data_IF_558330294422
#
_entry.id   IF_558330294422
#
_cell.length_a   1.000
_cell.length_b   1.000
_cell.length_c   1.000
_cell.angle_alpha   90.00
_cell.angle_beta   90.00
_cell.angle_gamma   90.00
#
_symmetry.space_group_name_H-M   'P 1'
#
loop_
_entity.id
_entity.type
_entity.pdbx_description
1 polymer ?
#
# COMPACT_ATOMS: atom_id res chain seq x y z
N UNK A 1 25.00 32.99 62.62
CA UNK A 1 26.27 31.98 62.00
C UNK A 1 26.30 30.37 62.85
N UNK A 2 26.16 29.34 61.93
CA UNK A 2 26.65 29.25 60.08
C UNK A 2 25.47 28.18 59.71
N UNK A 3 24.82 28.77 58.90
CA UNK A 3 23.98 27.64 57.42
C UNK A 3 24.78 27.73 56.39
N UNK A 4 25.72 28.34 56.71
CA UNK A 4 26.79 27.98 55.46
C UNK A 4 27.42 26.66 55.54
N UNK A 5 28.18 25.96 57.08
CA UNK A 5 28.28 24.62 57.81
C UNK A 5 27.07 23.32 56.61
N UNK A 6 25.86 23.79 56.59
CA UNK A 6 24.87 22.62 56.53
C UNK A 6 24.94 22.37 54.56
N UNK A 7 25.16 23.52 53.83
CA UNK A 7 25.48 23.67 52.32
C UNK A 7 27.03 22.57 51.84
N UNK A 8 27.95 22.53 52.83
CA UNK A 8 29.19 21.82 52.13
C UNK A 8 29.21 20.46 52.87
N UNK A 9 27.98 19.89 53.57
CA UNK A 9 27.46 18.44 53.84
C UNK A 9 26.64 17.91 53.03
N UNK A 10 25.70 18.79 51.72
CA UNK A 10 24.87 18.41 51.06
C UNK A 10 25.64 18.78 49.37
N UNK A 11 26.42 19.39 49.68
CA UNK A 11 27.81 19.65 48.08
C UNK A 11 28.08 18.10 47.20
N UNK A 12 28.09 17.54 48.06
CA UNK A 12 28.41 15.76 47.32
C UNK A 12 27.29 15.31 46.32
N UNK A 13 26.04 15.55 47.03
CA UNK A 13 24.56 14.88 46.26
C UNK A 13 24.30 16.34 45.30
N UNK A 14 25.05 17.50 45.37
CA UNK A 14 25.02 18.65 44.15
C UNK A 14 25.62 17.84 43.28
N UNK A 15 27.01 17.13 43.37
CA UNK A 15 28.01 16.73 42.14
C UNK A 15 27.55 15.66 41.51
N UNK A 16 26.96 15.15 42.22
CA UNK A 16 26.18 13.36 41.79
C UNK A 16 25.50 14.07 41.36
N UNK A 17 24.45 14.54 41.18
CA UNK A 17 23.27 15.19 40.59
C UNK A 17 23.90 15.93 38.87
N UNK A 18 24.58 16.61 39.17
CA UNK A 18 25.13 16.93 37.88
C UNK A 18 25.63 16.38 36.95
N UNK A 19 26.76 15.04 37.89
CA UNK A 19 27.40 14.12 37.25
C UNK A 19 26.21 12.91 36.61
N UNK A 20 25.48 12.81 37.16
CA UNK A 20 24.41 11.73 36.01
C UNK A 20 23.96 12.95 35.42
N UNK A 21 23.06 14.39 35.31
CA UNK A 21 22.72 14.81 34.58
C UNK A 21 23.67 15.46 32.67
N UNK A 22 24.96 15.28 33.34
CA UNK A 22 26.42 15.03 32.16
C UNK A 22 26.06 13.39 32.00
N UNK A 23 26.16 12.48 32.39
CA UNK A 23 25.82 11.08 31.62
C UNK A 23 24.75 11.19 31.08
N UNK A 24 23.56 11.03 31.64
CA UNK A 24 22.22 11.14 30.94
C UNK A 24 22.20 12.28 29.68
N UNK A 25 22.69 13.29 29.45
CA UNK A 25 23.08 14.15 28.01
C UNK A 25 23.87 13.56 27.39
N UNK A 26 25.18 13.01 27.73
CA UNK A 26 25.96 12.11 26.38
C UNK A 26 24.58 10.84 26.16
N UNK A 27 24.43 10.41 26.84
CA UNK A 27 23.00 9.25 26.39
C UNK A 27 22.15 9.58 25.94
N UNK A 28 21.95 11.00 25.80
CA UNK A 28 20.44 11.38 25.20
C UNK A 28 20.41 10.77 23.71
N UNK A 29 21.91 11.17 22.59
CA UNK A 29 21.34 11.07 21.23
C UNK A 29 21.03 9.31 20.94
N UNK A 30 21.19 8.53 21.87
CA UNK A 30 20.74 7.00 21.68
C UNK A 30 19.39 6.80 22.22
N UNK A 31 18.63 7.96 23.12
CA UNK A 31 17.15 8.07 23.50
C UNK A 31 16.79 9.01 22.62
N UNK A 32 16.74 9.51 22.02
CA UNK A 32 16.16 10.05 20.47
C UNK A 32 15.80 9.15 19.70
N UNK A 33 15.75 7.72 19.63
CA UNK A 33 15.10 6.72 19.14
C UNK A 33 13.90 5.73 20.04
N UNK A 34 13.14 6.87 20.19
CA UNK A 34 11.71 6.03 21.24
C UNK A 34 11.47 5.12 21.95
N UNK A 35 11.18 5.37 22.66
CA UNK A 35 11.02 4.38 23.92
C UNK A 35 9.92 3.68 23.24
N UNK A 36 10.23 2.41 23.02
CA UNK A 36 8.90 1.71 21.99
C UNK A 36 7.87 0.83 23.39
N UNK A 37 8.00 1.21 24.40
CA UNK A 37 7.03 0.27 25.18
C UNK A 37 5.79 1.10 25.27
N UNK A 38 5.67 2.97 25.32
CA UNK A 38 4.31 3.75 25.26
C UNK A 38 3.18 3.91 23.92
N UNK A 39 3.98 3.48 22.91
CA UNK A 39 3.07 3.65 22.08
C UNK A 39 2.19 2.71 21.69
N UNK A 40 1.12 2.81 22.17
CA UNK A 40 0.06 1.58 21.60
C UNK A 40 0.12 1.80 20.22
N UNK A 41 0.76 0.85 19.39
CA UNK A 41 0.56 1.13 18.12
C UNK A 41 -0.24 0.74 16.90
N UNK A 42 -1.67 -0.29 18.21
CA UNK A 42 -2.87 -0.97 17.96
C UNK A 42 -4.00 0.53 18.15
N UNK A 43 -4.11 0.84 17.22
CA UNK A 43 -4.87 1.73 16.79
C UNK A 43 -6.46 0.69 16.53
N UNK A 44 -7.35 0.95 16.63
CA UNK A 44 -8.84 0.46 15.87
C UNK A 44 -8.94 1.49 15.50
N UNK A 45 -9.33 1.06 13.47
CA UNK A 45 -9.35 1.74 12.31
C UNK A 45 -10.40 1.62 11.89
N UNK A 46 -11.28 0.49 12.47
CA UNK A 46 -12.53 0.67 12.13
C UNK A 46 -12.76 -0.86 12.06
N UNK A 47 -13.95 -1.41 10.88
CA UNK A 47 -14.58 -2.67 11.64
C UNK A 47 -14.61 -3.12 9.82
N UNK A 48 -14.65 -4.53 9.87
CA UNK A 48 -14.43 -5.75 8.70
C UNK A 48 -15.33 -6.51 9.43
N UNK A 49 -16.29 -7.28 8.54
CA UNK A 49 -17.03 -7.91 8.42
C UNK A 49 -17.49 -8.43 10.19
N UNK A 50 -17.93 -7.36 10.56
CA UNK A 50 -18.35 -7.03 12.31
C UNK A 50 -16.86 -7.51 12.97
N UNK A 51 -15.35 -8.01 12.66
CA UNK A 51 -14.37 -7.79 13.55
C UNK A 51 -13.29 -6.53 13.69
N UNK A 52 -13.07 -6.22 14.72
CA UNK A 52 -11.94 -4.77 14.73
C UNK A 52 -11.10 -5.06 14.02
N UNK A 53 -10.65 -3.87 13.13
CA UNK A 53 -9.02 -3.69 12.22
C UNK A 53 -8.50 -2.73 13.14
N UNK A 54 -7.06 -3.61 13.31
CA UNK A 54 -6.05 -3.43 14.01
C UNK A 54 -4.97 -2.71 12.98
N UNK A 55 -5.02 -1.57 13.30
CA UNK A 55 -3.80 -0.80 11.94
C UNK A 55 -2.44 -1.43 11.77
N UNK A 56 -1.81 -2.13 12.94
CA UNK A 56 -0.37 -3.08 12.63
C UNK A 56 -0.55 -4.10 12.16
N UNK A 57 -2.03 -4.89 12.69
CA UNK A 57 -2.13 -6.17 11.96
C UNK A 57 -2.17 -6.33 10.30
N UNK A 58 -3.15 -5.11 9.80
CA UNK A 58 -3.35 -4.72 8.88
C UNK A 58 -2.56 -4.28 7.85
N UNK A 59 -1.93 -3.51 8.23
CA UNK A 59 -0.24 -2.81 7.54
C UNK A 59 -0.74 -1.68 7.08
N UNK A 60 -1.83 -0.75 7.89
CA UNK A 60 -2.66 0.11 7.68
C UNK A 60 -1.77 1.47 7.34
N UNK A 61 -0.22 2.23 7.93
CA UNK A 61 0.23 2.82 7.89
C UNK A 61 1.54 2.45 6.78
N UNK A 62 1.51 1.38 6.86
CA UNK A 62 2.98 1.42 5.43
C UNK A 62 1.94 1.12 4.36
N UNK A 63 0.41 0.94 3.82
CA UNK A 63 0.07 1.34 3.08
C UNK A 63 -0.37 2.62 2.84
N UNK A 64 -0.29 3.43 3.84
CA UNK A 64 -0.72 4.95 4.03
C UNK A 64 0.74 6.03 3.65
N UNK A 65 1.39 5.60 4.01
CA UNK A 65 2.99 5.88 3.80
C UNK A 65 3.39 5.66 2.10
N UNK A 66 3.22 4.82 1.69
CA UNK A 66 3.14 4.44 0.32
C UNK A 66 2.00 5.05 -0.81
N UNK A 67 1.45 5.59 -0.35
CA UNK A 67 0.13 6.17 -1.05
C UNK A 67 0.51 7.87 -0.72
N UNK A 68 1.22 8.42 0.19
CA UNK A 68 1.40 9.59 0.60
C UNK A 68 2.66 9.73 -0.37
N UNK A 69 3.74 9.16 -1.04
CA UNK A 69 4.62 9.10 -1.18
C UNK A 69 4.20 9.03 -3.25
N UNK A 70 2.80 8.44 -3.60
CA UNK A 70 2.97 7.96 -5.13
C UNK A 70 1.85 9.28 -5.19
N UNK A 71 1.55 9.88 -4.36
CA UNK A 71 0.38 11.15 -4.94
C UNK A 71 0.77 12.11 -3.57
N UNK A 72 1.99 12.66 -3.95
CA UNK A 72 2.48 13.85 -2.92
C UNK A 72 1.29 15.22 -3.39
N UNK A 73 0.44 15.00 -4.11
CA UNK A 73 -0.35 16.33 -4.24
C UNK A 73 -1.76 16.20 -3.57
N UNK A 74 -1.92 14.84 -3.17
CA UNK A 74 -2.90 14.86 -3.01
C UNK A 74 -3.51 14.97 -1.35
N UNK A 75 -4.57 15.51 -1.31
CA UNK A 75 -4.90 16.09 0.60
C UNK A 75 -4.48 15.02 1.47
N UNK A 76 -4.77 14.83 3.11
CA UNK A 76 -4.72 13.73 3.36
C UNK A 76 -5.64 12.49 4.06
N UNK A 77 -7.17 13.44 3.60
CA UNK A 77 -8.21 12.77 3.54
C UNK A 77 -7.90 11.56 2.43
N UNK A 78 -7.84 12.08 1.11
CA UNK A 78 -7.53 11.53 0.04
C UNK A 78 -6.61 10.25 0.55
N UNK A 79 -5.49 10.66 0.95
CA UNK A 79 -4.36 9.78 1.47
C UNK A 79 -5.07 8.92 2.06
N UNK A 80 -5.87 8.96 2.98
CA UNK A 80 -6.59 8.12 3.96
C UNK A 80 -7.59 7.24 3.45
N UNK A 81 -8.28 7.52 2.86
CA UNK A 81 -9.27 7.02 1.66
C UNK A 81 -8.50 5.93 0.75
N UNK A 82 -7.75 6.25 -0.15
CA UNK A 82 -6.68 5.50 -1.04
C UNK A 82 -6.02 4.40 -0.20
N UNK A 83 -5.42 4.46 0.96
CA UNK A 83 -4.85 3.66 1.55
C UNK A 83 -6.38 2.44 2.32
N UNK A 84 -7.04 2.86 2.94
CA UNK A 84 -8.06 2.28 3.53
C UNK A 84 -8.84 1.12 2.39
N UNK A 85 -8.86 1.76 1.00
CA UNK A 85 -9.63 0.53 0.26
C UNK A 85 -8.37 0.17 -0.39
N UNK A 86 -7.28 0.00 -0.64
CA UNK A 86 -6.42 -0.38 -0.75
C UNK A 86 -6.19 -1.68 0.53
N UNK A 87 -5.73 -1.32 1.75
CA UNK A 87 -6.18 -2.55 2.79
C UNK A 87 -7.63 -3.59 2.30
N UNK A 88 -8.40 -3.00 2.35
CA UNK A 88 -9.57 -3.94 2.71
C UNK A 88 -9.62 -4.56 0.89
N UNK A 89 -9.36 -4.08 0.25
CA UNK A 89 -9.08 -5.16 -1.09
C UNK A 89 -7.82 -6.14 -1.20
N UNK A 90 -6.82 -5.40 -0.84
CA UNK A 90 -5.66 -6.51 -0.56
C UNK A 90 -6.31 -7.28 0.15
N UNK A 91 -6.79 -7.22 1.41
CA UNK A 91 -7.36 -8.51 2.80
C UNK A 91 -8.25 -9.04 2.21
N UNK A 92 -9.46 -9.03 1.19
CA UNK A 92 -10.46 -9.79 0.34
C UNK A 92 -9.31 -10.67 -0.54
N UNK A 93 -8.41 -9.96 -1.33
CA UNK A 93 -8.41 -10.76 -2.24
C UNK A 93 -7.05 -12.50 -2.02
N UNK A 94 -6.36 -11.89 -0.81
CA UNK A 94 -5.47 -12.59 0.14
C UNK A 94 -6.47 -13.80 0.71
N UNK A 95 -7.57 -13.29 1.36
CA UNK A 95 -8.51 -14.35 1.37
C UNK A 95 -9.39 -15.29 0.43
N UNK A 96 -9.83 -14.44 -0.51
CA UNK A 96 -10.07 -15.79 -1.54
C UNK A 96 -8.93 -16.08 -2.40
N UNK A 97 -7.54 -15.99 -2.71
CA UNK A 97 -6.29 -16.35 -3.18
C UNK A 97 -5.78 -17.59 -2.27
N UNK A 98 -6.17 -17.15 -0.96
CA UNK A 98 -5.61 -18.77 -0.42
C UNK A 98 -6.84 -19.88 -0.41
N UNK A 99 -7.99 -19.42 -0.65
CA UNK A 99 -9.25 -20.54 -0.47
C UNK A 99 -9.01 -21.21 -1.74
N UNK A 100 -8.84 -20.54 -3.13
CA UNK A 100 -8.32 -21.27 -4.14
C UNK A 100 -6.85 -22.00 -4.04
N UNK A 101 -5.75 -21.65 -2.89
CA UNK A 101 -4.98 -22.38 -3.25
C UNK A 101 -3.79 -21.83 -4.29
N UNK A 102 -4.07 -20.35 -4.64
CA UNK A 102 -3.02 -20.05 -5.49
C UNK A 102 -1.81 -19.69 -4.86
N UNK A 103 -0.94 -20.46 -5.51
CA UNK A 103 0.15 -19.91 -5.17
C UNK A 103 1.21 -19.25 -6.16
N UNK A 104 2.73 -18.79 -5.60
CA UNK A 104 3.78 -18.58 -6.67
C UNK A 104 4.93 -19.16 -6.22
N UNK A 105 5.79 -19.95 -6.90
CA UNK A 105 6.83 -20.36 -6.43
C UNK A 105 8.27 -19.26 -6.65
N UNK A 106 9.28 -19.53 -5.79
CA UNK A 106 10.36 -18.48 -6.35
C UNK A 106 10.83 -18.71 -7.71
N UNK A 107 10.76 -19.99 -8.20
CA UNK A 107 11.68 -19.93 -9.83
C UNK A 107 10.45 -19.52 -10.66
N UNK A 108 9.16 -19.31 -10.99
CA UNK A 108 8.30 -18.60 -11.16
C UNK A 108 8.50 -17.07 -11.13
N UNK A 109 8.84 -16.31 -9.87
CA UNK A 109 8.93 -15.00 -9.84
C UNK A 109 10.47 -14.89 -10.58
N UNK A 110 11.46 -15.11 -10.39
CA UNK A 110 12.83 -14.88 -10.78
C UNK A 110 12.79 -15.30 -12.55
N UNK A 111 12.15 -16.46 -12.98
CA UNK A 111 12.05 -16.87 -14.69
C UNK A 111 10.82 -15.90 -15.19
N UNK A 112 9.56 -15.45 -14.17
CA UNK A 112 8.95 -14.89 -15.12
C UNK A 112 8.82 -13.64 -14.64
N UNK A 113 9.05 -12.74 -13.65
CA UNK A 113 8.43 -11.57 -13.60
C UNK A 113 10.07 -10.68 -13.48
N UNK A 114 11.15 -11.43 -13.16
CA UNK A 114 12.18 -10.78 -13.05
C UNK A 114 13.08 -11.42 -14.14
N UNK A 115 12.81 -11.85 -15.10
CA UNK A 115 13.27 -12.27 -16.04
C UNK A 115 14.06 -11.28 -17.13
N UNK A 116 14.87 -10.44 -17.55
CA UNK A 116 15.55 -9.31 -17.96
C UNK A 116 15.32 -9.13 -19.85
N UNK A 117 15.06 -10.86 -20.34
CA UNK A 117 14.54 -11.40 -21.60
C UNK A 117 13.18 -11.13 -22.22
N UNK A 118 12.55 -11.55 -21.68
CA UNK A 118 11.13 -11.48 -21.27
C UNK A 118 10.45 -11.78 -19.95
N UNK A 119 9.76 -10.82 -19.70
CA UNK A 119 9.18 -10.24 -18.43
C UNK A 119 8.03 -10.64 -18.65
N UNK A 120 7.06 -11.53 -17.77
CA UNK A 120 5.68 -11.58 -17.50
C UNK A 120 5.24 -10.11 -17.13
N UNK A 121 3.77 -9.78 -17.74
CA UNK A 121 3.15 -8.43 -17.19
C UNK A 121 3.11 -8.18 -15.62
N UNK A 122 3.28 -7.31 -15.07
CA UNK A 122 3.64 -7.07 -13.83
C UNK A 122 3.59 -5.54 -13.23
N UNK A 123 3.47 -5.09 -12.29
CA UNK A 123 3.32 -3.31 -11.99
C UNK A 123 4.80 -3.09 -12.13
N UNK A 124 5.80 -3.75 -11.74
CA UNK A 124 7.27 -3.93 -11.53
C UNK A 124 7.71 -3.82 -13.58
N UNK A 125 7.35 -4.36 -14.21
CA UNK A 125 7.44 -4.39 -15.57
C UNK A 125 7.21 -2.86 -16.17
N UNK A 126 5.93 -2.50 -15.55
CA UNK A 126 4.74 -1.60 -16.43
C UNK A 126 6.21 -0.14 -15.84
N UNK A 127 6.41 0.17 -14.68
CA UNK A 127 7.54 1.05 -14.17
C UNK A 127 8.54 1.38 -15.40
N UNK A 128 8.82 0.32 -16.05
CA UNK A 128 9.98 0.89 -17.00
C UNK A 128 8.98 0.91 -18.48
N UNK A 129 8.38 0.73 -18.42
CA UNK A 129 7.22 1.42 -20.03
C UNK A 129 7.12 3.14 -20.50
N UNK A 130 7.74 3.25 -20.92
CA UNK A 130 7.56 5.00 -21.80
C UNK A 130 7.32 5.09 -22.58
N UNK A 131 6.11 5.93 -22.45
CA UNK A 131 5.34 5.90 -24.15
C UNK A 131 4.84 4.66 -24.80
N UNK A 132 4.77 3.97 -23.69
CA UNK A 132 3.87 2.55 -24.54
C UNK A 132 5.12 1.55 -25.01
N UNK A 133 6.40 2.36 -25.03
CA UNK A 133 7.53 1.19 -24.83
C UNK A 133 8.27 0.57 -23.77
N UNK A 134 8.57 -0.65 -23.73
CA UNK A 134 9.35 -1.05 -22.63
C UNK A 134 10.40 -0.81 -22.83
N UNK A 135 11.38 -0.42 -21.87
CA UNK A 135 12.71 -0.20 -21.88
C UNK A 135 13.53 -1.59 -21.19
N UNK A 136 14.00 -2.32 -21.96
CA UNK A 136 14.66 -3.63 -21.44
C UNK A 136 15.99 -3.41 -20.56
N UNK A 137 16.81 -2.78 -21.64
CA UNK A 137 18.11 -2.37 -20.93
C UNK A 137 18.13 -2.04 -19.64
N UNK A 138 17.71 -0.87 -19.00
CA UNK A 138 17.05 0.03 -17.30
C UNK A 138 16.44 -1.21 -16.66
N UNK A 139 15.25 -2.10 -17.53
CA UNK A 139 14.44 -3.24 -16.25
C UNK A 139 15.77 -4.41 -16.07
N UNK A 140 16.85 -4.57 -17.01
CA UNK A 140 17.24 -5.26 -16.95
C UNK A 140 18.89 -4.95 -16.27
N UNK A 141 19.09 -4.14 -15.70
CA UNK A 141 20.19 -3.25 -14.93
C UNK A 141 19.38 -3.04 -13.55
N UNK A 142 18.40 -2.91 -13.40
CA UNK A 142 17.55 -2.62 -11.98
C UNK A 142 17.68 -4.41 -11.24
N UNK A 143 17.27 -5.46 -12.12
CA UNK A 143 16.68 -6.95 -12.14
C UNK A 143 18.80 -7.41 -11.69
N UNK A 144 19.41 -7.04 -12.46
CA UNK A 144 21.07 -7.09 -11.66
C UNK A 144 21.70 -6.62 -10.72
N UNK A 145 21.56 -5.19 -10.69
CA UNK A 145 21.36 -4.40 -9.09
C UNK A 145 20.89 -5.35 -7.71
N UNK A 146 19.74 -5.50 -8.10
CA UNK A 146 19.03 -6.37 -6.94
C UNK A 146 19.58 -7.84 -6.44
N UNK A 147 19.61 -8.52 -8.04
CA UNK A 147 20.61 -10.16 -7.84
C UNK A 147 21.77 -9.65 -6.91
N UNK A 148 22.41 -8.68 -7.10
CA UNK A 148 23.99 -8.43 -6.60
C UNK A 148 23.70 -7.91 -5.12
N UNK A 149 22.81 -7.45 -5.61
CA UNK A 149 22.82 -6.58 -3.70
C UNK A 149 22.35 -7.91 -2.62
N UNK A 150 21.70 -8.56 -2.93
CA UNK A 150 21.35 -9.97 -2.61
C UNK A 150 22.06 -10.85 -2.21
N UNK A 151 22.97 -11.02 -3.33
CA UNK A 151 24.48 -12.17 -2.62
C UNK A 151 25.46 -11.41 -2.14
N UNK A 152 25.69 -10.00 -2.18
CA UNK A 152 27.05 -9.28 -1.62
C UNK A 152 26.94 -8.71 -0.14
N UNK A 153 25.79 -8.04 0.02
CA UNK A 153 24.72 -7.44 1.49
C UNK A 153 24.99 -8.81 2.36
N UNK A 154 25.76 -8.84 3.64
CA UNK A 154 24.92 -10.09 4.34
C UNK A 154 24.27 -9.47 5.63
N UNK A 155 23.97 -8.45 5.25
CA UNK A 155 23.31 -7.31 6.04
C UNK A 155 21.59 -7.98 6.43
N UNK A 156 21.29 -8.96 7.71
CA UNK A 156 20.04 -9.17 7.46
C UNK A 156 19.26 -7.91 7.48
N UNK A 157 19.00 -7.15 7.88
CA UNK A 157 18.03 -6.04 7.31
C UNK A 157 18.07 -5.24 6.24
N UNK A 158 18.69 -5.76 5.12
CA UNK A 158 18.84 -5.75 3.79
C UNK A 158 17.86 -6.65 3.18
N UNK A 159 18.09 -7.57 3.86
CA UNK A 159 17.09 -8.68 3.11
C UNK A 159 15.81 -8.91 3.56
N UNK A 160 15.87 -8.34 5.02
CA UNK A 160 14.05 -8.37 5.36
C UNK A 160 13.75 -7.32 4.33
N UNK A 161 14.57 -6.10 4.31
CA UNK A 161 13.45 -5.17 3.29
C UNK A 161 13.53 -5.40 2.09
N UNK A 162 14.11 -6.00 1.39
CA UNK A 162 13.72 -6.41 -0.21
C UNK A 162 12.84 -7.54 -0.27
N UNK A 163 12.55 -8.67 0.44
CA UNK A 163 11.76 -9.91 0.93
C UNK A 163 10.12 -8.73 1.06
N UNK A 164 10.13 -7.93 2.02
CA UNK A 164 8.95 -7.28 2.37
C UNK A 164 8.40 -5.81 1.49
N UNK A 165 9.12 -5.41 1.23
CA UNK A 165 9.35 -4.34 -0.07
C UNK A 165 9.36 -4.78 -1.73
N UNK A 166 9.71 -5.52 -1.85
CA UNK A 166 9.95 -6.21 -2.95
C UNK A 166 9.82 -7.48 -3.35
N UNK A 167 10.40 -8.66 -2.99
CA UNK A 167 9.44 -10.25 -3.14
C UNK A 167 8.11 -9.95 -2.44
N UNK A 168 7.25 -9.88 -1.28
CA UNK A 168 5.83 -10.28 -0.92
C UNK A 168 5.36 -9.70 -1.84
N UNK A 169 5.07 -8.07 -2.45
CA UNK A 169 4.44 -7.56 -3.15
C UNK A 169 4.37 -8.39 -4.48
N UNK A 170 5.93 -8.28 -5.08
CA UNK A 170 5.45 -9.09 -6.29
C UNK A 170 5.12 -10.63 -6.51
N UNK A 171 5.11 -11.05 -5.36
CA UNK A 171 4.41 -12.36 -5.51
C UNK A 171 2.95 -12.09 -5.35
N UNK A 172 2.56 -11.17 -4.58
CA UNK A 172 1.09 -10.72 -4.29
C UNK A 172 0.58 -10.40 -6.36
N UNK A 173 1.34 -9.75 -6.48
CA UNK A 173 0.69 -9.23 -7.60
C UNK A 173 0.97 -10.02 -8.66
N UNK A 174 1.64 -11.24 -8.64
CA UNK A 174 1.46 -12.68 -9.55
C UNK A 174 0.34 -13.50 -9.47
N UNK A 175 0.08 -13.36 -8.02
CA UNK A 175 -0.93 -14.05 -7.42
C UNK A 175 -2.32 -13.43 -8.07
N UNK A 176 -2.33 -12.42 -8.04
CA UNK A 176 -3.77 -11.71 -8.43
C UNK A 176 -3.78 -11.22 -10.19
N UNK A 177 -2.71 -11.44 -10.89
CA UNK A 177 -2.73 -11.37 -11.76
C UNK A 177 -2.80 -12.81 -12.60
N UNK A 178 -2.83 -14.30 -11.87
CA UNK A 178 -3.34 -15.47 -12.30
C UNK A 178 -4.92 -15.42 -11.64
N UNK A 179 -5.11 -14.89 -10.81
CA UNK A 179 -6.70 -14.69 -10.51
C UNK A 179 -7.48 -14.01 -11.81
N UNK A 180 -7.39 -13.03 -11.97
CA UNK A 180 -7.56 -12.15 -13.09
C UNK A 180 -7.51 -12.73 -14.28
N UNK A 181 -6.58 -13.46 -14.25
CA UNK A 181 -6.62 -14.55 -15.60
C UNK A 181 -7.23 -15.68 -16.02
N UNK A 182 -8.05 -16.36 -15.00
CA UNK A 182 -8.81 -17.44 -14.73
C UNK A 182 -9.98 -16.12 -14.53
N UNK A 183 -10.50 -15.38 -14.12
CA UNK A 183 -11.85 -14.62 -14.08
C UNK A 183 -11.98 -14.53 -15.65
N UNK A 184 -11.20 -13.90 -16.61
CA UNK A 184 -11.23 -13.47 -17.71
C UNK A 184 -11.17 -14.78 -18.98
N UNK A 185 -10.59 -15.93 -18.51
CA UNK A 185 -10.54 -17.12 -19.04
C UNK A 185 -11.72 -18.05 -18.68
N UNK A 186 -12.56 -17.85 -17.21
CA UNK A 186 -13.45 -18.45 -17.08
C UNK A 186 -15.15 -18.34 -17.41
N UNK A 187 -15.04 -16.68 -17.87
CA UNK A 187 -16.39 -15.77 -18.03
C UNK A 187 -16.03 -16.30 -20.06
N UNK A 188 -17.11 -17.12 -20.61
CA UNK A 188 -17.69 -16.86 -21.86
C UNK A 188 -18.47 -16.55 -22.15
N UNK A 189 -18.56 -15.90 -23.73
CA UNK A 189 -19.72 -15.19 -24.20
C UNK A 189 -20.10 -15.98 -25.21
N UNK A 190 -21.64 -16.14 -25.05
CA UNK A 190 -22.15 -16.88 -26.15
C UNK A 190 -21.96 -16.49 -27.69
N UNK A 191 -22.08 -17.16 -28.74
CA UNK A 191 -22.54 -16.79 -30.31
C UNK A 191 -23.75 -16.01 -30.18
N UNK A 192 -24.88 -15.99 -29.32
CA UNK A 192 -26.00 -14.97 -29.56
C UNK A 192 -25.85 -13.63 -29.11
N UNK A 193 -25.04 -13.69 -27.99
CA UNK A 193 -24.07 -12.22 -27.34
C UNK A 193 -23.51 -11.39 -28.38
N UNK A 194 -22.48 -12.61 -29.32
CA UNK A 194 -21.75 -12.04 -30.26
C UNK A 194 -22.51 -11.33 -31.18
N UNK A 195 -23.43 -11.80 -31.79
CA UNK A 195 -24.66 -11.84 -32.63
C UNK A 195 -25.44 -10.54 -32.19
N UNK A 196 -25.68 -9.89 -31.18
CA UNK A 196 -26.35 -9.11 -30.52
C UNK A 196 -25.69 -8.18 -30.49
N UNK A 197 -23.83 -8.15 -30.30
CA UNK A 197 -23.59 -7.07 -30.60
C UNK A 197 -22.69 -6.50 -30.98
N UNK A 198 -22.62 -7.39 -32.48
CA UNK A 198 -22.76 -6.74 -33.76
C UNK A 198 -23.92 -6.15 -34.15
N UNK A 199 -25.25 -6.84 -34.39
CA UNK A 199 -26.12 -5.70 -34.25
C UNK A 199 -26.77 -5.02 -33.95
N UNK A 200 -25.94 -4.25 -32.78
CA UNK A 200 -26.25 -3.09 -31.82
C UNK A 200 -25.27 -2.10 -32.46
N UNK A 201 -23.98 -2.81 -32.60
CA UNK A 201 -22.99 -1.48 -33.71
C UNK A 201 -23.25 -1.34 -34.53
N UNK A 202 -23.87 -1.59 -35.77
CA UNK A 202 -24.50 -1.60 -36.65
C UNK A 202 -25.76 -1.03 -36.89
N UNK A 203 -26.92 -0.71 -36.05
CA UNK A 203 -28.03 0.10 -35.54
C UNK A 203 -27.60 1.23 -34.90
N UNK A 204 -27.55 2.37 -35.87
CA UNK A 204 -27.76 4.00 -36.08
C UNK A 204 -29.24 4.21 -35.93
N UNK A 205 -29.72 4.96 -35.21
CA UNK A 205 -30.88 5.84 -35.12
C UNK A 205 -30.84 6.94 -34.81
N UNK A 206 -31.85 7.66 -35.40
CA UNK A 206 -31.76 9.53 -35.21
C UNK A 206 -32.57 9.21 -34.30
N UNK A 207 -32.63 10.30 -33.35
CA UNK A 207 -33.27 10.60 -31.92
C UNK A 207 -33.60 11.73 -32.15
N UNK A 208 -34.84 12.58 -32.51
CA UNK A 208 -35.00 13.86 -31.63
C UNK A 208 -35.55 13.25 -30.32
N UNK A 209 -34.76 14.25 -29.15
CA UNK A 209 -34.81 14.23 -27.85
C UNK A 209 -34.90 16.46 -27.40
N UNK A 210 -35.94 16.58 -26.66
CA UNK A 210 -35.93 17.45 -25.45
C UNK A 210 -35.84 17.50 -24.29
N UNK A 211 -34.16 17.76 -24.09
CA UNK A 211 -33.87 18.16 -22.48
C UNK A 211 -34.25 19.27 -21.95
N UNK A 212 -34.96 18.69 -20.78
CA UNK A 212 -35.32 19.76 -19.85
C UNK A 212 -34.62 19.81 -18.46
N UNK A 213 -34.06 21.47 -18.32
CA UNK A 213 -33.32 20.96 -17.33
C UNK A 213 -34.04 20.60 -16.15
N UNK A 214 -33.83 20.06 -15.01
CA UNK A 214 -33.81 19.64 -13.40
C UNK A 214 -34.66 20.72 -13.08
N UNK A 215 -33.57 22.34 -12.95
CA UNK A 215 -33.83 23.12 -12.43
C UNK A 215 -34.40 24.25 -13.05
N UNK A 216 -35.29 23.60 -14.05
CA UNK A 216 -36.37 24.64 -14.67
C UNK A 216 -37.55 24.30 -14.26
N UNK A 217 -37.91 22.55 -13.51
CA UNK A 217 -38.97 22.41 -12.65
C UNK A 217 -38.69 23.14 -11.47
N UNK A 218 -39.80 24.13 -11.18
CA UNK A 218 -40.18 25.08 -10.20
C UNK A 218 -40.50 23.81 -9.02
N UNK A 219 -39.66 24.01 -8.07
CA UNK A 219 -40.22 23.29 -6.53
C UNK A 219 -41.47 23.76 -5.79
N UNK A 220 -42.25 24.25 -6.48
CA UNK A 220 -43.26 24.34 -6.17
C UNK A 220 -44.39 23.10 -6.79
N UNK A 221 -44.16 22.60 -7.45
CA UNK A 221 -44.80 21.75 -8.88
C UNK A 221 -44.39 20.28 -8.08
N UNK A 222 -43.35 20.26 -7.01
CA UNK A 222 -43.23 18.81 -6.07
C UNK A 222 -44.02 18.66 -5.54
N UNK A 223 -44.97 17.96 -5.19
CA UNK A 223 -45.40 17.78 -3.91
C UNK A 223 -44.70 16.48 -3.20
N UNK A 224 -43.71 16.94 -2.24
CA UNK A 224 -43.12 15.97 -1.15
C UNK A 224 -43.88 15.64 0.05
N UNK A 225 -44.57 14.12 -0.59
CA UNK A 225 -45.81 13.31 0.30
C UNK A 225 -45.13 12.09 0.54
N UNK A 226 -44.27 11.50 -0.02
CA UNK A 226 -43.38 10.49 0.68
C UNK A 226 -43.11 10.35 2.15
N UNK A 227 -43.90 9.93 2.30
CA UNK A 227 -43.42 9.11 4.32
C UNK A 227 -43.19 7.99 4.45
#
# INVERSE_FOLDING_TARGET
MAIIGKIRERSGLLVTMVGLGLVLFIFTPLFDGTIPWFSNQNANIGLFNNNEIDSKTWGYYQIENVASRNFPNANEDEIKFRAWYQMISDTIYNIELRKLGIGVTSSELNEGILNSQNPLPSQFKEQFVENGVFNQERFGEEVFELRKGLQNEPDPNYILNIKNNFEIPLQFDRKLAKYRSMLKYGLLGTVQEGKKLDFEEKTVANIDYIFVNYNDIADSVIDINDR
#
